data_IF_064781534825
#
_entry.id   IF_064781534825
#
_cell.length_a   1.000
_cell.length_b   1.000
_cell.length_c   1.000
_cell.angle_alpha   90.00
_cell.angle_beta   90.00
_cell.angle_gamma   90.00
#
_symmetry.space_group_name_H-M   'P 1'
#
loop_
_entity.id
_entity.type
_entity.pdbx_description
1 polymer ?
#
# COMPACT_ATOMS: atom_id res chain seq x y z
N UNK A 1 5.28 -12.48 5.89
CA UNK A 1 3.94 -11.67 5.55
C UNK A 1 2.89 -12.13 4.37
N UNK A 2 4.36 -11.93 3.06
CA UNK A 2 3.40 -11.60 1.88
C UNK A 2 3.32 -13.12 1.72
N UNK A 3 3.75 -14.37 1.91
CA UNK A 3 3.39 -15.27 1.29
C UNK A 3 2.39 -16.16 1.73
N UNK A 4 1.46 -15.09 2.50
CA UNK A 4 -0.21 -15.76 2.93
C UNK A 4 -1.03 -14.91 2.19
N UNK A 5 -0.99 -14.08 1.24
CA UNK A 5 -0.96 -13.33 0.55
C UNK A 5 -0.93 -13.53 -1.45
N UNK A 6 0.12 -14.58 -1.13
CA UNK A 6 0.23 -15.65 -2.46
C UNK A 6 -1.28 -16.16 -2.93
N UNK A 7 -1.40 -15.48 -4.71
CA UNK A 7 -2.43 -16.67 -4.45
C UNK A 7 -1.23 -17.98 -6.49
N UNK A 8 -1.97 -18.53 -6.72
CA UNK A 8 -1.71 -19.65 -8.10
C UNK A 8 -3.38 -19.19 -9.44
N UNK A 9 -3.75 -17.77 -8.87
CA UNK A 9 -4.61 -17.91 -10.17
C UNK A 9 -4.24 -17.43 -11.10
N UNK A 10 -4.36 -18.07 -12.21
CA UNK A 10 -3.88 -17.78 -13.56
C UNK A 10 -4.61 -16.53 -14.13
N UNK A 11 -3.63 -16.14 -15.38
CA UNK A 11 -4.01 -14.84 -15.79
C UNK A 11 -3.11 -13.90 -15.95
N UNK A 12 -3.23 -12.92 -16.07
CA UNK A 12 -2.77 -11.73 -16.58
C UNK A 12 -2.57 -10.74 -15.44
N UNK A 13 -1.68 -9.82 -14.90
CA UNK A 13 -1.69 -9.74 -13.78
C UNK A 13 -2.16 -8.31 -13.86
N UNK A 14 -2.82 -7.46 -12.73
CA UNK A 14 -3.79 -6.70 -12.85
C UNK A 14 -3.03 -5.36 -12.58
N UNK A 15 -1.62 -5.73 -11.38
CA UNK A 15 -0.60 -4.97 -11.88
C UNK A 15 0.71 -5.72 -11.90
N UNK A 16 1.76 -4.92 -12.97
CA UNK A 16 3.20 -4.73 -12.89
C UNK A 16 4.17 -4.04 -12.54
N UNK A 17 4.77 -4.63 -11.62
CA UNK A 17 5.95 -3.63 -10.88
C UNK A 17 6.97 -4.54 -11.20
N UNK A 18 7.98 -3.59 -11.94
CA UNK A 18 9.15 -3.93 -12.08
C UNK A 18 10.41 -3.37 -11.41
N UNK A 19 11.15 -3.95 -10.48
CA UNK A 19 12.16 -3.36 -9.53
C UNK A 19 13.58 -3.67 -10.68
N UNK A 20 14.16 -2.31 -10.31
CA UNK A 20 15.85 -1.72 -10.79
C UNK A 20 16.43 -1.15 -10.11
N UNK A 21 17.66 -2.01 -9.52
CA UNK A 21 18.96 -1.69 -8.28
C UNK A 21 19.79 -0.67 -8.71
N UNK A 22 19.55 0.18 -9.55
CA UNK A 22 20.18 1.44 -10.22
C UNK A 22 19.10 2.67 -10.01
N UNK A 23 19.40 3.93 -9.48
CA UNK A 23 18.78 5.18 -9.75
C UNK A 23 19.08 5.36 -11.13
N UNK A 24 17.80 6.08 -12.07
CA UNK A 24 18.40 6.55 -13.31
C UNK A 24 19.13 8.57 -12.97
N UNK A 25 20.04 8.79 -13.79
CA UNK A 25 20.43 10.07 -13.82
C UNK A 25 19.00 10.95 -14.04
N UNK A 26 18.61 11.61 -13.56
CA UNK A 26 17.87 12.76 -13.71
C UNK A 26 18.13 14.41 -14.39
N UNK A 27 19.29 14.57 -14.09
CA UNK A 27 20.12 16.10 -14.01
C UNK A 27 19.79 16.31 -15.38
N UNK A 28 19.20 17.36 -15.30
CA UNK A 28 18.68 18.01 -16.52
C UNK A 28 17.78 17.64 -17.05
N UNK A 29 17.01 16.09 -17.14
CA UNK A 29 15.86 15.97 -17.27
C UNK A 29 14.59 16.78 -17.38
N UNK A 30 13.53 16.65 -18.10
CA UNK A 30 12.23 17.66 -17.99
C UNK A 30 11.34 16.36 -17.26
N UNK A 31 10.84 16.27 -16.22
CA UNK A 31 9.78 15.24 -15.49
C UNK A 31 8.78 15.90 -15.58
N UNK A 32 8.02 16.93 -16.58
CA UNK A 32 7.09 17.51 -17.07
C UNK A 32 6.38 18.02 -15.75
N UNK A 33 5.06 18.60 -15.38
CA UNK A 33 4.30 19.14 -14.43
C UNK A 33 4.78 18.79 -13.08
N UNK A 34 5.31 19.32 -11.94
CA UNK A 34 4.74 19.06 -10.61
C UNK A 34 3.49 18.82 -10.48
N UNK A 35 3.14 18.16 -9.32
CA UNK A 35 1.43 17.82 -9.34
C UNK A 35 1.40 18.26 -7.26
N UNK A 36 2.64 17.51 -6.88
CA UNK A 36 2.81 17.67 -5.07
C UNK A 36 4.28 17.65 -5.34
N UNK A 37 4.55 18.40 -4.12
CA UNK A 37 5.77 18.25 -3.22
C UNK A 37 5.34 18.64 -2.01
N UNK A 38 5.76 17.46 -1.02
CA UNK A 38 5.73 17.71 -0.10
C UNK A 38 6.56 16.26 0.71
N UNK A 39 7.75 16.29 1.51
CA UNK A 39 8.26 14.98 1.98
C UNK A 39 7.46 14.24 2.71
N UNK A 40 7.59 12.85 2.21
CA UNK A 40 8.68 12.24 1.45
C UNK A 40 8.62 12.43 0.11
N UNK A 41 7.59 13.29 -0.42
CA UNK A 41 7.13 12.85 -1.95
C UNK A 41 7.50 14.21 -2.73
N UNK A 42 7.76 13.59 -3.82
CA UNK A 42 7.55 14.90 -4.69
C UNK A 42 6.91 13.99 -6.26
N UNK A 43 5.74 14.45 -6.89
CA UNK A 43 4.95 14.05 -7.47
C UNK A 43 5.01 14.86 -8.90
N UNK A 44 5.50 14.47 -10.02
CA UNK A 44 5.55 14.65 -11.83
C UNK A 44 4.29 14.10 -12.40
N UNK A 45 3.71 15.10 -13.58
CA UNK A 45 2.83 14.17 -14.49
C UNK A 45 3.67 15.17 -15.97
N UNK A 46 4.11 13.60 -16.55
CA UNK A 46 4.94 13.83 -18.24
C UNK A 46 3.75 12.85 -18.64
N UNK A 47 3.10 13.52 -19.61
CA UNK A 47 2.15 12.51 -20.35
C UNK A 47 1.17 12.12 -19.77
N UNK A 48 1.49 10.39 -20.78
CA UNK A 48 0.44 9.39 -19.73
C UNK A 48 1.10 9.18 -18.67
N UNK A 49 2.22 9.81 -18.23
CA UNK A 49 3.16 8.65 -17.38
C UNK A 49 3.02 9.10 -15.69
N UNK A 50 3.52 8.67 -14.43
CA UNK A 50 3.02 9.51 -13.27
C UNK A 50 4.63 9.20 -12.94
N UNK A 51 5.50 10.15 -12.12
CA UNK A 51 6.87 9.85 -11.41
C UNK A 51 6.62 10.53 -10.19
N UNK A 52 7.10 9.84 -9.42
CA UNK A 52 7.44 9.84 -7.78
C UNK A 52 8.51 10.00 -7.34
N UNK A 53 8.88 10.50 -7.15
CA UNK A 53 10.59 10.93 -6.26
C UNK A 53 10.24 10.88 -4.62
N UNK A 54 11.26 9.88 -4.50
CA UNK A 54 11.46 10.27 -2.66
C UNK A 54 12.67 11.05 -2.29
N UNK A 55 12.11 12.34 -1.78
CA UNK A 55 12.86 13.03 -1.20
C UNK A 55 12.97 13.28 0.35
N UNK A 56 14.15 13.90 0.60
CA UNK A 56 14.49 14.08 2.12
C UNK A 56 13.64 15.10 2.64
N UNK A 57 13.17 15.22 4.02
CA UNK A 57 12.73 16.30 4.77
C UNK A 57 13.72 17.37 4.70
N UNK A 58 15.20 16.67 5.07
CA UNK A 58 16.32 17.61 5.03
C UNK A 58 16.35 18.67 3.83
N UNK A 59 16.63 20.05 4.00
CA UNK A 59 16.48 20.24 2.56
C UNK A 59 18.24 20.47 2.20
N UNK A 60 19.22 19.97 2.81
CA UNK A 60 20.65 19.93 2.98
C UNK A 60 20.61 18.94 2.09
N UNK A 61 20.05 17.79 1.92
CA UNK A 61 19.69 16.33 1.94
C UNK A 61 19.25 16.48 0.22
N UNK A 62 20.26 16.14 -0.91
CA UNK A 62 19.35 17.03 -2.24
C UNK A 62 19.26 15.63 -2.87
N UNK A 63 20.05 14.42 -2.33
CA UNK A 63 20.25 13.25 -2.89
C UNK A 63 18.88 12.61 -3.68
N UNK A 64 18.93 11.68 -4.45
CA UNK A 64 17.36 11.01 -4.57
C UNK A 64 17.85 9.38 -4.04
N UNK A 65 16.43 9.42 -3.55
CA UNK A 65 16.50 8.02 -2.54
C UNK A 65 15.82 6.98 -3.55
N UNK A 66 14.90 7.75 -4.43
CA UNK A 66 14.38 6.36 -5.17
C UNK A 66 13.05 6.51 -6.28
N UNK A 67 12.97 6.54 -7.36
CA UNK A 67 12.18 6.72 -8.37
C UNK A 67 11.01 5.95 -8.65
N UNK A 68 9.93 6.14 -9.21
CA UNK A 68 8.63 5.40 -9.30
C UNK A 68 8.02 6.14 -10.51
N UNK A 69 8.50 5.10 -11.55
CA UNK A 69 7.63 5.77 -12.93
C UNK A 69 6.51 4.54 -13.35
N UNK A 70 5.05 5.22 -13.09
CA UNK A 70 3.94 4.65 -13.36
C UNK A 70 3.04 5.23 -14.85
N UNK A 71 2.39 4.21 -15.17
CA UNK A 71 1.80 4.48 -16.51
C UNK A 71 0.63 5.31 -16.09
N UNK A 72 -0.31 5.54 -16.80
CA UNK A 72 -1.77 6.67 -16.18
C UNK A 72 -2.58 5.91 -15.39
N UNK A 73 -2.89 4.68 -15.72
CA UNK A 73 -3.92 3.70 -14.48
C UNK A 73 -3.26 3.52 -13.56
N UNK A 74 -1.85 3.08 -13.55
CA UNK A 74 -0.96 2.82 -12.17
C UNK A 74 -0.74 1.21 -12.05
N UNK A 75 -1.23 0.31 -13.47
CA UNK A 75 -1.24 -0.59 -13.39
C UNK A 75 0.02 -1.35 -13.78
N UNK A 76 1.13 -0.27 -14.59
CA UNK A 76 2.34 -0.66 -14.69
C UNK A 76 3.43 0.36 -14.19
N UNK A 77 4.01 -0.07 -13.61
CA UNK A 77 5.38 0.49 -12.64
C UNK A 77 6.84 0.39 -12.78
N UNK A 78 7.43 0.76 -12.76
CA UNK A 78 9.19 0.79 -12.96
C UNK A 78 9.80 1.52 -11.72
N UNK A 79 10.42 0.18 -10.31
CA UNK A 79 10.86 1.51 -9.62
C UNK A 79 12.37 1.14 -9.20
N UNK A 80 12.82 2.20 -9.03
CA UNK A 80 14.06 2.27 -9.00
C UNK A 80 14.49 2.24 -7.71
N UNK A 81 15.63 1.47 -7.11
CA UNK A 81 16.31 1.88 -6.00
C UNK A 81 17.39 1.79 -6.19
N UNK A 82 18.56 2.42 -5.00
CA UNK A 82 20.11 2.49 -5.13
C UNK A 82 20.51 1.28 -4.85
N UNK A 83 20.23 0.39 -3.88
CA UNK A 83 20.92 -1.07 -4.10
C UNK A 83 19.38 -2.42 -3.92
N UNK A 84 20.03 -3.39 -3.68
CA UNK A 84 19.20 -4.54 -3.89
C UNK A 84 18.79 -5.38 -2.27
N UNK A 85 19.48 -4.42 -1.46
CA UNK A 85 19.99 -4.69 0.35
C UNK A 85 18.57 -5.22 0.51
N UNK A 86 17.39 -4.33 0.80
CA UNK A 86 16.57 -4.67 1.33
C UNK A 86 15.62 -6.36 0.56
N UNK A 87 15.66 -6.19 -0.64
CA UNK A 87 15.59 -7.39 -0.92
C UNK A 87 16.37 -8.53 -0.69
N UNK A 88 17.45 -8.72 -0.51
CA UNK A 88 18.24 -9.50 0.20
C UNK A 88 18.46 -10.25 1.67
N UNK A 89 17.87 -8.86 2.03
CA UNK A 89 17.91 -8.89 3.39
C UNK A 89 16.33 -9.49 4.22
N UNK A 90 15.33 -9.64 3.00
CA UNK A 90 14.52 -10.02 2.95
C UNK A 90 13.16 -9.08 4.10
N UNK A 91 13.52 -7.66 4.25
CA UNK A 91 13.59 -7.27 5.25
C UNK A 91 11.47 -6.30 4.41
N UNK A 92 11.64 -6.77 3.38
CA UNK A 92 10.53 -6.38 2.68
C UNK A 92 9.05 -6.40 3.77
N UNK A 93 8.47 -4.58 3.68
CA UNK A 93 7.47 -3.87 4.57
C UNK A 93 6.45 -4.01 3.81
N UNK A 94 6.89 -3.66 2.54
CA UNK A 94 6.00 -3.40 1.40
C UNK A 94 5.94 -3.79 0.31
N UNK A 95 5.19 -3.97 -1.05
CA UNK A 95 5.51 -4.34 -1.74
C UNK A 95 6.34 -3.87 -2.69
N UNK A 96 6.73 -2.24 -2.77
CA UNK A 96 7.52 -1.78 -3.46
C UNK A 96 8.19 -0.79 -2.89
N UNK A 97 8.87 -1.20 -1.51
CA UNK A 97 9.68 -1.37 -0.82
C UNK A 97 9.56 0.28 0.29
N UNK A 98 8.61 1.17 0.20
CA UNK A 98 7.96 2.65 0.65
C UNK A 98 6.62 2.44 0.81
N UNK A 99 5.96 3.25 1.25
CA UNK A 99 4.26 3.04 1.45
C UNK A 99 3.58 3.41 0.32
N UNK A 100 4.70 3.08 -0.54
CA UNK A 100 4.21 3.12 -2.17
C UNK A 100 2.74 2.13 -2.36
N UNK A 101 2.26 0.94 -1.88
CA UNK A 101 1.32 0.44 -1.41
C UNK A 101 -0.15 0.74 -1.48
N UNK A 102 0.69 1.99 -0.38
CA UNK A 102 -0.95 3.15 -0.24
C UNK A 102 -0.86 3.48 -1.10
N UNK A 103 -0.35 4.47 -2.19
CA UNK A 103 -0.23 5.03 -3.28
C UNK A 103 -0.91 4.75 -4.34
N UNK A 104 -0.75 3.34 -4.57
CA UNK A 104 -0.97 2.12 -5.59
C UNK A 104 -2.59 1.90 -5.03
N UNK A 105 -2.65 1.35 -4.33
CA UNK A 105 -4.02 1.05 -3.93
C UNK A 105 -4.61 1.91 -3.77
N UNK A 106 -4.94 3.10 -3.20
CA UNK A 106 -5.40 4.72 -3.19
C UNK A 106 -5.69 4.65 -4.82
N UNK A 107 -5.19 4.35 -5.69
CA UNK A 107 -5.19 5.19 -7.24
C UNK A 107 -6.22 3.87 -7.84
N UNK A 108 -5.79 2.65 -7.19
CA UNK A 108 -6.13 1.25 -7.80
C UNK A 108 -8.00 1.48 -7.48
N UNK A 109 -7.87 0.78 -6.31
CA UNK A 109 -9.07 0.49 -5.52
C UNK A 109 -10.34 1.76 -6.04
N UNK A 110 -10.34 2.71 -6.61
CA UNK A 110 -11.75 3.68 -6.71
C UNK A 110 -12.18 2.99 -8.25
N UNK A 111 -11.37 2.15 -8.85
CA UNK A 111 -11.64 1.72 -10.29
C UNK A 111 -12.20 -0.06 -9.95
N UNK A 112 -12.43 0.09 -8.71
CA UNK A 112 -12.69 -1.55 -8.76
C UNK A 112 -13.96 -1.44 -7.31
N UNK A 113 -14.67 -0.26 -7.01
CA UNK A 113 -15.46 0.06 -6.02
C UNK A 113 -15.02 -0.12 -4.25
N UNK A 114 -13.76 -0.04 -4.23
CA UNK A 114 -13.13 -0.04 -3.07
C UNK A 114 -12.26 1.25 -2.62
N UNK A 115 -11.74 1.04 -1.24
CA UNK A 115 -11.45 2.33 -0.33
C UNK A 115 -10.36 1.45 0.15
N UNK A 116 -9.10 1.86 0.36
CA UNK A 116 -7.58 1.83 1.50
C UNK A 116 -8.07 2.68 2.58
N UNK A 117 -8.07 2.02 3.53
CA UNK A 117 -8.36 2.54 5.08
C UNK A 117 -7.55 2.63 5.98
N UNK A 118 -7.24 3.47 6.95
CA UNK A 118 -6.41 3.01 7.97
C UNK A 118 -7.31 2.73 8.90
N UNK A 119 -7.61 1.59 9.43
CA UNK A 119 -8.52 0.98 10.30
C UNK A 119 -7.90 -0.30 10.28
N UNK A 120 -8.05 -0.92 11.98
CA UNK A 120 -7.95 -2.37 11.92
C UNK A 120 -9.53 -3.05 11.91
N UNK A 121 -9.02 -4.26 11.15
CA UNK A 121 -10.63 -5.38 11.17
C UNK A 121 -10.61 -6.68 11.80
N UNK A 122 -11.03 -7.21 12.35
CA UNK A 122 -11.55 -8.26 12.64
C UNK A 122 -13.01 -9.31 11.79
N UNK A 123 -12.32 -10.41 11.66
CA UNK A 123 -13.80 -11.74 11.72
C UNK A 123 -14.47 -11.76 12.50
N UNK A 124 -15.16 -11.69 13.29
CA UNK A 124 -15.40 -12.56 14.22
C UNK A 124 -17.06 -12.98 13.84
N UNK A 125 -17.42 -14.10 13.79
CA UNK A 125 -18.20 -15.17 13.47
C UNK A 125 -19.06 -15.10 12.15
N UNK A 126 -18.05 -14.58 11.17
CA UNK A 126 -18.30 -14.61 9.68
C UNK A 126 -18.98 -12.92 9.83
N UNK A 127 -18.52 -11.88 10.75
CA UNK A 127 -18.57 -10.60 10.48
C UNK A 127 -17.62 -9.74 10.28
N UNK A 128 -17.67 -8.54 9.49
CA UNK A 128 -16.99 -7.56 9.29
C UNK A 128 -16.96 -6.76 10.34
N UNK A 129 -16.01 -6.32 11.07
CA UNK A 129 -15.77 -5.43 12.71
C UNK A 129 -14.94 -4.35 12.10
N UNK A 130 -14.92 -3.09 11.91
CA UNK A 130 -14.21 -2.48 11.16
C UNK A 130 -14.09 -1.21 12.41
N UNK A 131 -12.88 -0.99 13.00
CA UNK A 131 -12.50 -0.35 13.72
C UNK A 131 -11.24 0.93 13.56
N UNK A 132 -12.19 2.23 12.83
CA UNK A 132 -12.03 3.22 12.40
C UNK A 132 -11.33 4.52 13.03
N UNK A 133 -10.48 5.35 13.17
CA UNK A 133 -9.44 6.32 14.41
C UNK A 133 -8.53 6.87 14.28
N UNK A 134 -8.04 7.70 14.21
CA UNK A 134 -6.88 8.31 14.39
C UNK A 134 -5.88 7.47 15.43
N UNK A 135 -4.64 7.69 14.94
CA UNK A 135 -3.58 7.21 15.96
C UNK A 135 -4.00 6.97 16.97
N UNK A 136 -3.62 6.06 17.79
CA UNK A 136 -3.77 6.12 19.42
C UNK A 136 -5.27 5.88 20.11
N UNK A 137 -5.96 5.82 19.35
CA UNK A 137 -7.37 5.41 19.39
C UNK A 137 -8.04 4.22 19.83
N UNK A 138 -6.94 3.61 20.16
CA UNK A 138 -7.36 2.04 20.56
C UNK A 138 -7.32 1.07 19.62
N UNK A 139 -7.09 1.55 18.36
CA UNK A 139 -7.91 0.16 17.16
C UNK A 139 -7.09 -1.38 17.56
N UNK A 140 -5.43 -1.04 18.11
CA UNK A 140 -4.87 -2.05 17.63
C UNK A 140 -5.01 -3.19 19.35
N UNK A 141 -5.64 -2.32 20.46
CA UNK A 141 -6.51 -2.66 21.78
C UNK A 141 -7.32 -3.29 21.43
N UNK A 142 -8.20 -2.89 21.14
CA UNK A 142 -9.68 -3.36 20.91
C UNK A 142 -9.34 -5.15 19.84
N UNK A 143 -8.44 -4.89 18.72
CA UNK A 143 -8.30 -6.39 18.37
C UNK A 143 -7.06 -7.15 19.21
N UNK A 144 -6.53 -6.72 20.29
CA UNK A 144 -5.90 -8.10 21.30
C UNK A 144 -6.81 -8.15 22.19
N UNK A 145 -7.65 -7.41 22.41
CA UNK A 145 -9.05 -7.74 23.00
C UNK A 145 -10.11 -8.83 22.67
N UNK A 146 -9.92 -8.66 21.56
CA UNK A 146 -10.97 -10.00 20.91
C UNK A 146 -10.10 -10.83 20.87
N UNK A 147 -8.57 -10.97 20.64
CA UNK A 147 -8.03 -12.02 20.59
C UNK A 147 -8.15 -13.13 19.56
N UNK A 148 -8.07 -14.57 20.51
CA UNK A 148 -8.06 -15.51 19.60
C UNK A 148 -9.56 -15.25 18.73
N UNK A 149 -10.63 -14.75 19.51
CA UNK A 149 -12.52 -14.93 19.21
C UNK A 149 -12.61 -14.64 17.88
N UNK A 150 -11.95 -13.84 16.86
CA UNK A 150 -11.95 -13.60 16.01
C UNK A 150 -10.33 -13.64 14.88
N UNK A 151 -10.75 -13.54 13.88
CA UNK A 151 -9.60 -13.65 12.65
C UNK A 151 -8.98 -12.23 12.50
N UNK A 152 -8.36 -11.96 12.70
CA UNK A 152 -7.70 -10.51 12.75
C UNK A 152 -6.80 -10.47 11.16
N UNK A 153 -7.96 -9.62 10.47
CA UNK A 153 -7.37 -9.29 9.01
C UNK A 153 -6.25 -8.07 8.59
N UNK A 154 -6.70 -7.22 9.62
CA UNK A 154 -5.32 -6.11 9.97
C UNK A 154 -5.73 -5.47 10.75
N UNK A 155 -4.23 -4.76 11.71
CA UNK A 155 -4.70 -3.74 12.70
C UNK A 155 -4.27 -1.85 12.16
N UNK A 156 -3.66 -2.10 11.18
CA UNK A 156 -3.23 -0.57 10.22
C UNK A 156 -4.07 -0.37 9.09
N UNK A 157 -3.98 -0.62 8.06
CA UNK A 157 -4.67 -0.48 6.52
C UNK A 157 -5.09 -1.86 6.52
N UNK A 158 -7.04 -1.65 5.57
CA UNK A 158 -7.62 -2.49 5.20
C UNK A 158 -8.39 -2.26 3.92
N UNK A 159 -8.72 -2.62 3.39
CA UNK A 159 -9.47 -2.55 1.33
C UNK A 159 -10.87 -2.99 2.09
N UNK A 160 -11.91 -1.95 1.74
CA UNK A 160 -13.52 -2.12 2.14
C UNK A 160 -13.71 -2.24 0.34
N UNK A 161 -14.85 -2.74 -0.23
CA UNK A 161 -14.74 -2.54 -1.47
C UNK A 161 -16.18 -2.85 -1.14
N UNK A 162 -17.30 -2.59 -2.22
CA UNK A 162 -18.40 -3.09 -2.63
C UNK A 162 -18.71 -4.42 -2.80
N UNK A 163 -19.56 -5.00 -2.33
CA UNK A 163 -19.82 -6.14 -2.14
C UNK A 163 -21.67 -6.36 -2.64
N UNK A 164 -21.84 -6.75 -3.96
CA UNK A 164 -23.62 -7.04 -4.14
C UNK A 164 -24.65 -5.74 -2.89
N UNK A 165 -25.11 -5.83 -2.07
CA UNK A 165 -25.85 -4.56 -2.03
C UNK A 165 -25.26 -3.71 -0.21
N UNK A 166 -23.89 -4.46 -0.45
CA UNK A 166 -23.35 -3.67 0.89
C UNK A 166 -21.66 -3.45 0.80
N UNK A 167 -20.93 -3.80 1.64
CA UNK A 167 -19.51 -3.42 2.10
C UNK A 167 -18.83 -4.67 2.57
N UNK A 168 -17.83 -5.11 1.94
CA UNK A 168 -16.93 -6.24 2.47
C UNK A 168 -15.38 -5.37 2.64
N UNK A 169 -15.34 -5.73 4.11
CA UNK A 169 -13.64 -5.34 4.19
C UNK A 169 -12.69 -7.03 3.84
N UNK A 170 -11.75 -6.27 3.53
CA UNK A 170 -10.81 -7.56 3.34
C UNK A 170 -9.10 -7.16 4.05
N UNK A 171 -8.74 -7.83 4.71
CA UNK A 171 -7.54 -7.80 5.03
C UNK A 171 -5.99 -7.69 3.78
N UNK A 172 -4.87 -6.99 5.13
CA UNK A 172 -4.03 -6.85 3.61
C UNK A 172 -2.84 -7.62 4.77
N UNK A 173 -1.75 -7.24 4.30
CA UNK A 173 0.25 -7.51 4.22
C UNK A 173 0.30 -6.07 5.73
N UNK A 174 -0.24 -5.76 5.66
CA UNK A 174 0.03 -4.19 6.42
C UNK A 174 -0.30 -4.32 8.36
N UNK A 175 0.29 -4.67 9.05
CA UNK A 175 -0.23 -4.28 10.62
C UNK A 175 0.71 -3.24 11.37
N UNK A 176 0.12 -3.04 12.62
CA UNK A 176 0.62 -2.05 12.99
C UNK A 176 1.15 -2.77 14.24
N UNK A 177 1.18 -2.47 15.72
CA UNK A 177 1.47 -3.45 16.64
C UNK A 177 0.78 -4.81 16.81
N UNK A 178 -0.07 -5.45 15.98
CA UNK A 178 -0.56 -6.56 16.31
C UNK A 178 -0.38 -7.46 14.32
N UNK A 179 0.70 -8.05 14.85
CA UNK A 179 1.75 -8.60 13.70
C UNK A 179 0.64 -9.59 12.84
N UNK A 180 -0.09 -10.10 13.55
CA UNK A 180 -1.07 -10.71 12.88
C UNK A 180 -1.95 -10.10 11.79
N UNK A 181 -2.16 -11.00 10.78
CA UNK A 181 -2.64 -10.29 9.19
C UNK A 181 -3.34 -11.73 8.82
N UNK A 182 -4.52 -12.06 8.12
CA UNK A 182 -5.25 -12.13 7.17
C UNK A 182 -5.33 -12.12 5.50
N UNK A 183 -5.24 -12.95 5.00
CA UNK A 183 -5.64 -12.42 3.68
C UNK A 183 -7.77 -12.79 3.62
N UNK A 184 -8.11 -13.18 4.36
CA UNK A 184 -9.46 -13.21 4.83
C UNK A 184 -10.66 -12.08 4.26
N UNK A 185 -12.00 -12.25 4.05
CA UNK A 185 -12.50 -11.03 4.01
C UNK A 185 -13.36 -11.20 4.91
N UNK A 186 -14.20 -10.21 4.97
CA UNK A 186 -15.78 -10.41 6.03
C UNK A 186 -16.81 -9.10 5.29
N UNK A 187 -18.23 -9.80 5.33
CA UNK A 187 -19.37 -8.73 4.89
C UNK A 187 -19.33 -7.35 6.14
N UNK A 188 -18.95 -6.86 5.66
CA UNK A 188 -19.65 -5.36 7.15
C UNK A 188 -20.91 -4.93 6.75
N UNK A 189 -21.28 -5.24 8.33
CA UNK A 189 -23.21 -5.03 8.75
C UNK A 189 -22.25 -3.10 9.19
N UNK A 190 -23.63 -2.16 8.84
CA UNK A 190 -24.14 -1.12 8.95
C UNK A 190 -24.46 -1.38 10.63
#
# INVERSE_FOLDING_TARGET
KFGLFRTDVQGPADIALRHHFSLPDLAGEDLGREVFRQPPWAIYRKGASWIYLMISPDPADTALHRVMVFNDGHTRGRIYSPTDELFRRGGLESLALIPSDQLILARLLPAFGGVFVHAAAVSLKGQGLLFAGQSEAGKSTIVKLIGERGEVLCDDRVVVRKDGGGFRVHGTWNHGEVRRVSPGSAPLRA
#
